data_IF_063866465426
#
_entry.id   IF_063866465426
#
_cell.length_a   1.000
_cell.length_b   1.000
_cell.length_c   1.000
_cell.angle_alpha   90.00
_cell.angle_beta   90.00
_cell.angle_gamma   90.00
#
_symmetry.space_group_name_H-M   'P 1'
#
loop_
_entity.id
_entity.type
_entity.pdbx_description
1 polymer ?
#
# COMPACT_ATOMS: atom_id res chain seq x y z
N UNK A 1 5.04 9.76 12.53
CA UNK A 1 5.66 9.14 11.54
C UNK A 1 5.16 8.20 10.16
N UNK A 2 5.00 8.30 8.84
CA UNK A 2 3.54 7.30 8.12
C UNK A 2 4.52 6.33 8.14
N UNK A 3 3.63 5.24 8.81
CA UNK A 3 4.43 4.02 9.15
C UNK A 3 4.77 3.32 7.77
N UNK A 4 4.31 3.29 6.45
CA UNK A 4 4.77 3.15 5.13
C UNK A 4 6.03 3.72 4.64
N UNK A 5 6.34 4.65 5.50
CA UNK A 5 7.87 5.12 5.02
C UNK A 5 9.03 4.35 5.80
N UNK A 6 8.69 3.53 6.71
CA UNK A 6 9.72 2.58 7.46
C UNK A 6 9.66 1.06 6.83
N UNK A 7 11.17 1.07 6.20
CA UNK A 7 11.03 -0.28 5.39
C UNK A 7 12.34 -1.25 6.31
N UNK A 8 11.80 -2.59 5.91
CA UNK A 8 13.10 -3.77 6.11
C UNK A 8 13.71 -4.60 4.96
N UNK A 9 14.56 -5.46 5.08
CA UNK A 9 14.47 -6.23 4.32
C UNK A 9 14.11 -8.06 4.70
N UNK A 10 13.92 -8.50 4.05
CA UNK A 10 13.17 -9.87 3.78
C UNK A 10 14.09 -10.91 2.48
N UNK A 11 15.40 -11.51 3.01
CA UNK A 11 15.39 -12.61 1.90
C UNK A 11 16.23 -11.52 0.66
N UNK A 12 16.70 -10.58 1.05
CA UNK A 12 17.57 -9.71 0.26
C UNK A 12 15.76 -8.39 -0.61
N UNK A 13 14.79 -8.49 -0.47
CA UNK A 13 13.75 -7.96 -0.88
C UNK A 13 13.36 -6.58 0.47
N UNK A 14 12.74 -5.71 -0.08
CA UNK A 14 12.49 -4.73 0.19
C UNK A 14 10.87 -4.56 1.14
N UNK A 15 10.70 -4.57 2.52
CA UNK A 15 9.01 -4.67 2.66
C UNK A 15 8.70 -3.61 3.43
N UNK A 16 7.31 -3.24 3.43
CA UNK A 16 6.93 -2.09 4.17
C UNK A 16 5.69 -2.04 4.43
N UNK A 17 4.85 -1.52 5.20
CA UNK A 17 3.36 -1.28 5.54
C UNK A 17 3.24 -0.41 4.57
N UNK A 18 1.71 -1.66 4.33
CA UNK A 18 0.79 -0.35 3.07
C UNK A 18 0.15 0.59 3.55
N UNK A 19 0.34 2.22 2.65
CA UNK A 19 -0.21 2.73 3.46
C UNK A 19 -1.77 2.70 3.60
N UNK A 20 -2.53 1.55 2.98
CA UNK A 20 -4.06 1.46 3.11
C UNK A 20 -4.63 1.05 4.37
N UNK A 21 -4.09 -0.22 4.49
CA UNK A 21 -4.69 -1.13 5.73
C UNK A 21 -3.04 -1.31 6.69
N UNK A 22 -2.26 -1.01 6.39
CA UNK A 22 -1.04 -2.02 7.36
C UNK A 22 -0.38 -2.72 7.26
N UNK A 23 -0.82 -3.70 6.18
CA UNK A 23 -0.10 -5.39 6.69
C UNK A 23 1.24 -4.80 5.54
N UNK A 24 1.82 -6.06 6.17
CA UNK A 24 3.09 -6.07 5.39
C UNK A 24 2.88 -6.27 4.29
N UNK A 25 3.83 -5.56 3.10
CA UNK A 25 3.87 -6.13 2.02
C UNK A 25 5.12 -5.90 1.16
N UNK A 26 5.73 -6.30 -0.13
CA UNK A 26 6.98 -6.04 -0.87
C UNK A 26 6.97 -4.63 -1.06
N UNK A 27 8.01 -3.73 -1.10
CA UNK A 27 8.09 -2.90 -2.19
C UNK A 27 7.74 -3.05 -3.42
N UNK A 28 7.03 -2.20 -4.34
CA UNK A 28 6.47 -2.24 -5.64
C UNK A 28 5.80 -3.13 -5.60
N UNK A 29 4.78 -4.04 -5.19
CA UNK A 29 4.19 -5.32 -5.27
C UNK A 29 2.49 -4.51 -4.76
N UNK A 30 1.55 -5.60 -4.77
CA UNK A 30 0.03 -5.48 -4.17
C UNK A 30 0.02 -6.06 -3.16
N UNK A 31 -0.93 -5.21 -2.24
CA UNK A 31 -1.44 -5.56 -0.66
C UNK A 31 -2.21 -7.06 -0.89
N UNK A 32 -2.26 -8.29 -0.55
CA UNK A 32 -3.02 -9.28 -0.71
C UNK A 32 -4.33 -9.42 0.47
N UNK A 33 -4.27 -8.02 1.21
CA UNK A 33 -5.20 -7.69 2.79
C UNK A 33 -6.61 -6.73 1.46
N UNK A 34 -5.85 -5.98 0.97
CA UNK A 34 -6.51 -4.95 0.97
C UNK A 34 -6.78 -4.48 -1.01
N UNK A 35 -5.89 -4.78 -1.44
CA UNK A 35 -5.67 -5.41 -3.55
C UNK A 35 -4.80 -3.51 -3.91
N UNK A 36 -4.53 -2.96 -2.82
CA UNK A 36 -3.80 -1.99 -3.62
C UNK A 36 -2.22 -1.94 -3.52
N UNK A 37 -1.97 -1.54 -4.77
CA UNK A 37 -0.93 -1.54 -5.21
C UNK A 37 0.09 -0.58 -5.18
N UNK A 38 1.12 -0.84 -4.18
CA UNK A 38 2.05 0.16 -3.80
C UNK A 38 3.24 0.36 -5.08
N UNK A 39 3.43 1.84 -4.97
CA UNK A 39 4.51 2.61 -5.76
C UNK A 39 5.87 2.92 -4.91
N UNK A 40 6.37 1.86 -3.58
CA UNK A 40 7.22 2.07 -3.61
C UNK A 40 7.04 3.07 -1.99
N UNK A 41 7.73 3.14 -0.89
CA UNK A 41 7.95 3.85 0.44
C UNK A 41 7.13 5.07 -0.38
N UNK A 42 7.46 6.34 -1.04
CA UNK A 42 6.55 7.72 -1.40
C UNK A 42 5.47 7.68 -1.68
N UNK A 43 4.97 5.74 -2.24
CA UNK A 43 3.24 6.16 -3.19
C UNK A 43 2.83 7.07 -3.23
N UNK A 44 3.05 7.11 -4.63
CA UNK A 44 2.33 7.98 -5.66
C UNK A 44 0.83 7.86 -6.13
N UNK A 45 0.21 8.69 -6.20
CA UNK A 45 -1.34 8.25 -6.73
C UNK A 45 -1.16 8.59 -8.19
N UNK A 46 -2.14 8.01 -8.74
CA UNK A 46 -2.34 7.99 -10.18
C UNK A 46 -1.43 6.46 -10.70
N UNK A 47 -0.76 6.09 -10.27
CA UNK A 47 0.00 5.38 -11.10
C UNK A 47 -1.41 4.19 -11.43
N UNK A 48 -0.79 2.50 -10.77
CA UNK A 48 -1.50 1.28 -11.43
C UNK A 48 -2.92 1.26 -10.72
N UNK A 49 -3.15 2.17 -9.88
CA UNK A 49 -4.50 2.22 -9.01
C UNK A 49 -5.65 3.28 -10.05
N UNK A 50 -6.94 2.91 -9.59
CA UNK A 50 -7.62 3.71 -10.31
C UNK A 50 -8.46 4.59 -9.23
N UNK A 51 -8.05 4.61 -8.23
CA UNK A 51 -8.06 5.71 -7.14
C UNK A 51 -7.31 6.45 -6.57
N UNK A 52 -7.16 7.48 -5.80
CA UNK A 52 -6.45 7.96 -4.30
C UNK A 52 -6.00 7.40 -3.63
N UNK A 53 -4.70 7.28 -3.52
CA UNK A 53 -4.55 6.44 -1.91
C UNK A 53 -5.35 7.23 -0.99
N UNK A 54 -6.42 8.23 -0.65
CA UNK A 54 -6.99 8.54 0.49
C UNK A 54 -8.66 8.10 -0.35
N UNK A 55 -8.67 7.78 -1.47
CA UNK A 55 -9.97 7.28 -1.76
C UNK A 55 -10.06 5.93 -1.54
N UNK A 56 -8.97 5.26 -1.45
CA UNK A 56 -8.33 3.70 -0.92
C UNK A 56 -8.38 3.75 0.68
N UNK A 57 -7.81 4.21 0.92
CA UNK A 57 -8.31 4.59 2.60
C UNK A 57 -9.36 4.63 3.15
N UNK A 58 -10.89 5.39 2.54
CA UNK A 58 -12.04 5.21 2.57
C UNK A 58 -12.58 4.13 2.44
N UNK A 59 -12.61 3.65 1.16
CA UNK A 59 -12.65 2.80 1.24
C UNK A 59 -12.60 0.99 1.59
N UNK A 60 -11.73 1.35 1.83
CA UNK A 60 -10.81 -0.08 2.71
C UNK A 60 -11.72 0.48 4.25
N UNK A 61 -11.89 1.35 4.98
CA UNK A 61 -12.53 1.30 6.14
C UNK A 61 -14.27 1.08 5.85
N UNK A 62 -14.69 1.70 4.88
CA UNK A 62 -16.35 1.08 4.77
C UNK A 62 -16.57 -0.30 3.96
N UNK A 63 -15.40 -1.11 3.75
CA UNK A 63 -15.71 -2.23 3.34
C UNK A 63 -15.79 -2.26 2.03
N UNK A 64 -15.73 -1.62 1.15
CA UNK A 64 -15.73 -1.36 -0.24
C UNK A 64 -14.61 -1.83 -0.75
N UNK A 65 -14.51 -2.58 -1.96
CA UNK A 65 -14.10 -2.84 -3.23
C UNK A 65 -12.52 -1.21 -3.23
N UNK A 66 -11.15 -2.02 -3.41
CA UNK A 66 -10.24 -1.21 -3.76
C UNK A 66 -9.64 -1.56 -5.09
N UNK A 67 -9.69 -0.58 -6.09
CA UNK A 67 -8.90 -1.08 -7.54
C UNK A 67 -8.11 0.84 -8.09
#
# INVERSE_FOLDING_TARGET
MNKSKKTWKIDGYVWLHCPVCGHEVMDFDICDVCGWQNTGINNVDGGPNHMTLEEAKKAYKEGRPIN
#
